data_IF_011498322786
#
_entry.id   IF_011498322786
#
_cell.length_a   1.000
_cell.length_b   1.000
_cell.length_c   1.000
_cell.angle_alpha   90.00
_cell.angle_beta   90.00
_cell.angle_gamma   90.00
#
_symmetry.space_group_name_H-M   'P 1'
#
loop_
_entity.id
_entity.type
_entity.pdbx_description
1 polymer ?
#
# COMPACT_ATOMS: atom_id res chain seq x y z
N UNK A 1 6.82 11.96 -0.55
CA UNK A 1 6.31 12.00 -1.15
C UNK A 1 6.13 13.56 -1.90
N UNK A 2 5.67 13.32 -3.23
CA UNK A 2 6.14 14.32 -4.26
C UNK A 2 4.62 14.81 -4.78
N UNK A 3 4.10 16.25 -4.24
CA UNK A 3 2.95 17.12 -4.20
C UNK A 3 2.93 16.90 -5.39
N UNK A 4 1.58 16.75 -6.16
CA UNK A 4 0.43 17.20 -7.13
C UNK A 4 -0.33 17.94 -7.36
N UNK A 5 -0.25 18.87 -9.05
CA UNK A 5 -1.46 19.63 -8.26
C UNK A 5 -1.62 19.25 -10.17
N UNK A 6 -0.84 18.68 -10.84
CA UNK A 6 -1.69 18.54 -12.46
C UNK A 6 -2.24 17.38 -12.28
N UNK A 7 -3.22 17.22 -13.12
CA UNK A 7 -3.93 15.84 -12.97
C UNK A 7 -4.14 15.60 -14.50
N UNK A 8 -3.39 14.83 -14.88
CA UNK A 8 -3.28 14.27 -16.23
C UNK A 8 -3.47 12.54 -16.61
N UNK A 9 -3.71 12.33 -17.63
CA UNK A 9 -3.48 10.87 -18.08
C UNK A 9 -2.71 10.23 -17.50
N UNK A 10 -1.10 11.20 -18.27
CA UNK A 10 -0.01 10.45 -17.61
C UNK A 10 0.26 9.83 -16.30
N UNK A 11 -0.21 10.55 -15.36
CA UNK A 11 0.13 10.53 -13.80
C UNK A 11 -0.93 9.60 -13.68
N UNK A 12 -2.13 9.46 -14.33
CA UNK A 12 -3.22 8.39 -13.85
C UNK A 12 -2.79 6.76 -14.14
N UNK A 13 -1.79 6.98 -15.24
CA UNK A 13 -1.17 5.43 -15.51
C UNK A 13 -0.21 5.67 -14.57
N UNK A 14 0.69 6.09 -14.03
CA UNK A 14 1.62 6.47 -13.55
C UNK A 14 1.44 5.61 -12.16
N UNK A 15 0.16 6.05 -11.48
CA UNK A 15 -0.17 5.65 -10.26
C UNK A 15 -0.88 4.15 -10.33
N UNK A 16 -1.55 3.94 -11.43
CA UNK A 16 -1.91 2.20 -11.70
C UNK A 16 -0.84 1.24 -11.92
N UNK A 17 0.05 1.96 -12.51
CA UNK A 17 1.35 0.68 -12.89
C UNK A 17 2.16 0.50 -11.57
N UNK A 18 2.21 1.67 -10.72
CA UNK A 18 2.79 1.61 -9.53
C UNK A 18 1.99 0.73 -8.68
N UNK A 19 0.85 1.04 -8.59
CA UNK A 19 0.05 0.54 -7.58
C UNK A 19 -0.21 -1.31 -8.27
N UNK A 20 0.01 -1.56 -9.43
CA UNK A 20 0.01 -3.32 -9.84
C UNK A 20 1.38 -3.34 -9.79
N UNK A 21 2.22 -2.89 -9.49
CA UNK A 21 4.14 -3.30 -9.36
C UNK A 21 3.42 -3.56 -7.77
N UNK A 22 2.85 -2.59 -6.97
CA UNK A 22 3.00 -2.97 -5.35
C UNK A 22 2.25 -4.00 -4.96
N UNK A 23 1.30 -4.66 -5.88
CA UNK A 23 0.62 -5.54 -5.65
C UNK A 23 1.57 -7.08 -5.63
N UNK A 24 2.37 -7.11 -7.06
CA UNK A 24 3.33 -7.90 -7.44
C UNK A 24 4.47 -8.12 -6.07
N UNK A 25 4.33 -7.00 -5.47
CA UNK A 25 5.60 -6.98 -4.48
C UNK A 25 5.09 -7.27 -3.27
N UNK A 26 4.05 -7.22 -2.68
CA UNK A 26 3.41 -7.92 -1.80
C UNK A 26 3.30 -9.52 -1.97
N UNK A 27 2.60 -10.01 -2.68
CA UNK A 27 2.87 -11.50 -3.53
C UNK A 27 3.95 -11.56 -3.40
N UNK A 28 4.90 -11.25 -4.23
CA UNK A 28 6.61 -11.65 -3.60
C UNK A 28 7.16 -11.85 -2.33
N UNK A 29 6.89 -11.05 -1.62
CA UNK A 29 7.38 -10.59 -0.17
C UNK A 29 6.96 -11.42 0.62
N UNK A 30 5.04 -11.73 0.88
CA UNK A 30 4.41 -12.56 1.42
C UNK A 30 5.08 -13.88 1.10
N UNK A 31 4.84 -14.18 0.15
CA UNK A 31 4.85 -16.13 -0.56
C UNK A 31 6.70 -16.71 0.12
N UNK A 32 8.11 -15.29 0.02
CA UNK A 32 9.37 -15.55 0.81
C UNK A 32 8.83 -15.38 2.06
N UNK A 33 8.47 -14.71 3.09
CA UNK A 33 8.19 -15.16 4.62
C UNK A 33 7.09 -15.84 5.14
N UNK A 34 6.13 -15.93 4.29
CA UNK A 34 4.98 -16.50 4.58
C UNK A 34 5.45 -18.01 5.46
N UNK A 35 6.47 -18.94 5.21
CA UNK A 35 6.79 -19.81 5.43
C UNK A 35 7.47 -19.74 7.19
N UNK A 36 8.05 -18.34 7.51
CA UNK A 36 8.75 -17.92 9.21
C UNK A 36 7.26 -17.21 9.38
N UNK A 37 6.71 -17.08 9.56
CA UNK A 37 5.06 -16.93 10.03
C UNK A 37 4.28 -18.05 10.66
N UNK A 38 4.22 -18.91 9.43
CA UNK A 38 3.54 -19.95 9.41
C UNK A 38 3.96 -21.14 10.69
N UNK A 39 5.75 -20.85 11.14
CA UNK A 39 5.80 -21.91 12.49
C UNK A 39 5.88 -21.49 13.47
N UNK A 40 4.90 -20.16 13.40
CA UNK A 40 4.76 -19.51 14.72
C UNK A 40 3.22 -19.38 14.86
N UNK A 41 2.24 -20.11 13.72
CA UNK A 41 1.31 -20.03 13.80
C UNK A 41 0.39 -18.89 13.72
N UNK A 42 0.99 -18.02 12.29
CA UNK A 42 0.55 -16.53 12.29
C UNK A 42 0.67 -16.78 10.40
N UNK A 43 -0.45 -15.94 9.75
CA UNK A 43 -0.70 -15.57 8.54
C UNK A 43 -0.12 -14.18 8.45
N UNK A 44 0.94 -14.21 7.22
CA UNK A 44 1.47 -12.66 7.23
C UNK A 44 0.28 -12.30 6.11
N UNK A 45 -0.27 -11.10 6.24
CA UNK A 45 -0.85 -10.53 5.35
C UNK A 45 -0.37 -8.76 4.64
N UNK A 46 -0.06 -9.04 3.74
CA UNK A 46 0.95 -7.52 2.92
C UNK A 46 -0.48 -7.16 1.78
N UNK A 47 -0.83 -6.82 1.66
CA UNK A 47 -2.18 -6.31 0.84
C UNK A 47 -2.03 -4.97 0.06
N UNK A 48 -2.41 -4.69 -1.27
CA UNK A 48 -2.01 -3.02 -1.80
C UNK A 48 -3.88 -2.69 -1.56
N UNK A 49 -4.05 -2.10 -0.27
CA UNK A 49 -5.48 -1.14 -0.14
C UNK A 49 -5.57 0.17 -1.52
N UNK A 50 -6.68 0.08 -1.77
CA UNK A 50 -7.73 1.29 -1.81
C UNK A 50 -8.75 1.93 -1.13
N UNK A 51 -8.42 3.02 -0.90
CA UNK A 51 -9.81 3.41 -0.23
C UNK A 51 -10.66 4.48 -0.30
N UNK A 52 -11.66 4.77 -0.26
CA UNK A 52 -12.63 6.66 -0.01
C UNK A 52 -13.41 6.62 0.85
N UNK A 53 -12.85 7.92 1.23
CA UNK A 53 -13.49 7.91 2.96
C UNK A 53 -13.29 7.53 4.25
N UNK A 54 -11.85 6.22 3.84
CA UNK A 54 -11.98 5.00 4.78
C UNK A 54 -12.85 4.23 4.24
N UNK A 55 -13.15 3.96 3.25
CA UNK A 55 -14.16 2.59 2.88
C UNK A 55 -13.51 2.14 1.95
N UNK A 56 -12.90 0.68 2.27
CA UNK A 56 -12.38 -0.15 1.29
C UNK A 56 -13.07 -0.31 -0.30
N UNK A 57 -12.77 -0.01 -1.62
CA UNK A 57 -13.37 -0.32 -2.68
C UNK A 57 -12.37 -0.44 -3.88
N UNK A 58 -12.62 -1.44 -4.40
CA UNK A 58 -11.62 -1.61 -5.11
C UNK A 58 -11.42 -1.56 -7.08
N UNK A 59 -12.64 -0.53 -7.49
CA UNK A 59 -12.29 0.10 -8.57
C UNK A 59 -12.58 1.58 -9.00
N UNK A 60 -11.93 2.66 -8.26
CA UNK A 60 -12.60 4.04 -8.52
C UNK A 60 -11.71 4.79 -8.84
N UNK A 61 -12.12 5.96 -9.79
CA UNK A 61 -11.19 6.40 -10.00
C UNK A 61 -9.92 6.92 -9.18
N UNK A 62 -8.82 7.31 -9.49
CA UNK A 62 -7.41 7.37 -8.86
C UNK A 62 -7.49 8.77 -8.16
N UNK A 63 -8.03 9.44 -9.01
CA UNK A 63 -8.04 10.92 -9.12
C UNK A 63 -9.39 11.31 -7.97
N UNK A 64 -10.63 10.50 -7.59
CA UNK A 64 -11.57 10.76 -6.68
C UNK A 64 -11.41 11.41 -5.27
N UNK A 65 -11.74 12.61 -4.82
CA UNK A 65 -11.94 13.04 -3.59
C UNK A 65 -11.44 11.68 -2.46
N UNK A 66 -10.39 12.09 -1.52
CA UNK A 66 -10.63 11.30 -0.58
C UNK A 66 -10.15 9.43 -1.32
N UNK A 67 -9.55 9.71 -2.00
CA UNK A 67 -9.25 8.55 -2.79
C UNK A 67 -7.88 8.38 -2.02
N UNK A 68 -7.34 7.16 -1.53
CA UNK A 68 -5.97 6.81 -1.03
C UNK A 68 -5.69 5.32 -0.94
N UNK A 69 -4.25 5.43 -1.81
CA UNK A 69 -3.64 3.82 -1.55
C UNK A 69 -2.28 3.41 -0.77
N UNK A 70 -2.32 2.46 -0.24
CA UNK A 70 -1.48 1.97 0.97
C UNK A 70 -0.99 0.72 0.73
N UNK A 71 -0.14 0.22 1.11
CA UNK A 71 0.42 -1.50 1.23
C UNK A 71 -0.10 -1.94 2.98
N UNK A 72 -0.85 -2.56 3.02
CA UNK A 72 -0.84 -2.70 4.59
C UNK A 72 -0.45 -3.98 4.59
N UNK A 73 0.06 -4.04 5.93
CA UNK A 73 1.15 -5.13 6.65
C UNK A 73 0.26 -5.36 8.06
N UNK A 74 -0.35 -6.93 8.54
CA UNK A 74 -0.49 -7.46 9.22
C UNK A 74 -0.21 -8.99 9.37
N UNK A 75 -1.00 -9.35 10.32
CA UNK A 75 -0.88 -10.51 10.74
C UNK A 75 -2.25 -11.32 11.45
N UNK A 76 -2.62 -11.98 10.74
CA UNK A 76 -3.40 -13.13 11.34
C UNK A 76 -3.33 -14.05 11.72
N UNK A 77 -3.94 -14.12 13.07
CA UNK A 77 -3.76 -15.32 14.31
C UNK A 77 -5.14 -15.65 15.15
N UNK A 78 -5.36 -16.94 15.00
CA UNK A 78 -6.69 -17.11 16.13
C UNK A 78 -7.87 -16.36 15.08
N UNK A 79 -7.93 -16.42 14.27
CA UNK A 79 -9.11 -15.74 13.34
C UNK A 79 -9.58 -14.53 13.74
N UNK A 80 -8.26 -13.19 14.31
CA UNK A 80 -7.74 -12.30 14.62
C UNK A 80 -7.19 -11.44 13.52
N UNK A 81 -7.09 -10.37 13.28
CA UNK A 81 -6.40 -9.45 12.39
C UNK A 81 -5.56 -8.49 12.87
N UNK A 82 -4.36 -8.56 13.32
CA UNK A 82 -3.48 -7.46 13.76
C UNK A 82 -2.99 -6.63 12.51
N UNK A 83 -3.23 -5.22 12.56
CA UNK A 83 -2.72 -4.20 11.65
C UNK A 83 -1.03 -4.14 12.34
N UNK A 84 -0.30 -4.70 11.56
CA UNK A 84 1.41 -4.12 12.26
C UNK A 84 1.57 -2.92 11.40
N UNK A 85 1.44 -2.61 10.32
CA UNK A 85 2.00 -1.16 9.72
C UNK A 85 1.13 -0.82 8.24
N UNK A 86 1.86 0.53 7.77
CA UNK A 86 1.03 0.43 6.29
C UNK A 86 2.14 1.33 5.36
N UNK A 87 2.30 1.32 4.13
CA UNK A 87 3.03 2.27 3.56
C UNK A 87 2.18 3.33 2.45
N UNK A 88 2.56 4.73 2.81
CA UNK A 88 1.62 4.95 1.80
C UNK A 88 2.08 5.30 0.17
N UNK A 89 0.87 4.64 -0.87
CA UNK A 89 1.54 5.04 -2.09
C UNK A 89 1.00 6.05 -2.92
N UNK A 90 -0.41 6.61 -3.07
CA UNK A 90 -1.11 7.58 -3.93
C UNK A 90 -2.05 7.89 -2.39
N UNK A 91 -2.60 9.46 -2.19
CA UNK A 91 -3.54 10.49 -1.88
C UNK A 91 -4.24 11.21 -2.62
N UNK A 92 -5.05 11.30 -2.88
CA UNK A 92 -5.86 12.92 -3.81
C UNK A 92 -6.63 13.39 -2.38
N UNK A 93 -6.63 14.22 -2.61
CA UNK A 93 -7.60 15.37 -1.64
C UNK A 93 -7.94 16.24 -1.97
N UNK A 94 -9.11 16.97 -1.40
CA UNK A 94 -9.03 18.43 -2.11
C UNK A 94 -9.10 19.32 -0.91
N UNK A 95 -7.95 20.29 -1.22
CA UNK A 95 -7.18 21.26 0.57
C UNK A 95 -7.70 22.61 -0.75
N UNK A 96 -8.53 23.30 0.17
CA UNK A 96 -9.27 24.69 0.24
C UNK A 96 -9.50 25.13 -1.68
N UNK A 97 -10.67 24.02 -1.79
CA UNK A 97 -10.77 24.03 -3.17
C UNK A 97 -9.94 23.52 -4.15
N UNK A 98 -8.78 23.14 -4.04
CA UNK A 98 -7.70 22.99 -5.19
C UNK A 98 -7.81 21.22 -4.63
N UNK A 99 -8.25 20.67 -5.67
CA UNK A 99 -7.38 19.34 -6.16
C UNK A 99 -5.97 18.89 -6.25
N UNK A 100 -5.46 17.73 -5.09
CA UNK A 100 -4.30 18.19 -4.73
C UNK A 100 -3.84 16.45 -4.38
N UNK A 101 -2.57 16.23 -4.86
CA UNK A 101 -2.13 14.56 -5.03
C UNK A 101 -0.96 14.76 -4.44
N UNK A 102 -1.29 13.83 -3.44
CA UNK A 102 0.73 12.81 -3.20
C UNK A 102 1.09 11.60 -3.18
N UNK A 103 2.23 11.35 -4.15
CA UNK A 103 2.79 10.16 -4.70
C UNK A 103 3.63 9.80 -3.92
N UNK A 104 4.00 8.75 -3.37
CA UNK A 104 5.25 8.49 -2.82
C UNK A 104 6.27 8.53 -3.98
N UNK A 105 7.57 9.20 -3.17
CA UNK A 105 8.71 9.21 -4.29
C UNK A 105 9.47 8.27 -3.96
N UNK A 106 8.99 6.86 -4.18
CA UNK A 106 9.74 5.57 -3.45
C UNK A 106 9.21 4.75 -5.04
N UNK A 107 10.20 4.10 -5.43
CA UNK A 107 10.02 3.70 -6.80
C UNK A 107 9.41 2.07 -5.96
N UNK A 108 9.50 0.90 -7.28
CA UNK A 108 8.83 -0.66 -6.60
C UNK A 108 9.95 -1.04 -6.07
N UNK A 109 11.15 -0.99 -6.61
CA UNK A 109 12.71 -1.89 -5.57
C UNK A 109 12.70 -1.05 -4.09
N UNK A 110 12.89 0.13 -4.27
CA UNK A 110 12.48 1.10 -2.35
C UNK A 110 11.32 0.45 -1.66
N UNK A 111 10.22 0.61 -2.62
CA UNK A 111 8.74 -0.04 -1.53
C UNK A 111 9.43 -1.35 -1.21
N UNK A 112 9.55 -2.13 -2.00
CA UNK A 112 10.61 -3.56 -1.92
C UNK A 112 10.74 -3.80 -1.06
N UNK A 113 12.18 -2.80 -0.49
CA UNK A 113 13.29 -3.07 0.37
C UNK A 113 12.44 -2.50 1.96
N UNK A 114 12.02 -1.16 1.49
CA UNK A 114 11.12 -0.95 2.90
C UNK A 114 9.95 -2.05 3.47
N UNK A 115 9.31 -2.76 2.32
CA UNK A 115 8.40 -3.49 2.74
C UNK A 115 9.04 -4.94 3.53
N UNK A 116 10.12 -5.48 2.91
CA UNK A 116 11.00 -6.76 3.70
C UNK A 116 11.84 -6.45 4.98
N UNK A 117 11.91 -4.52 5.23
CA UNK A 117 12.67 -4.36 6.42
C UNK A 117 11.29 -4.35 7.37
N UNK A 118 10.58 -3.70 7.07
CA UNK A 118 8.97 -3.98 8.03
C UNK A 118 8.89 -5.53 8.19
N UNK A 119 8.64 -6.29 7.47
CA UNK A 119 8.23 -7.72 7.50
C UNK A 119 9.80 -8.51 8.66
N UNK A 120 10.84 -8.23 8.16
CA UNK A 120 11.84 -8.31 8.92
C UNK A 120 11.54 -8.06 10.62
N UNK A 121 11.52 -6.69 10.61
CA UNK A 121 11.29 -6.75 11.97
C UNK A 121 10.16 -7.00 12.70
N UNK A 122 9.21 -7.13 12.29
CA UNK A 122 8.25 -8.50 12.66
C UNK A 122 8.48 -9.61 13.07
N UNK A 123 9.61 -10.48 12.30
CA UNK A 123 10.51 -11.38 12.87
C UNK A 123 11.14 -11.66 13.93
N UNK A 124 11.57 -10.79 13.97
CA UNK A 124 12.39 -10.19 15.58
C UNK A 124 11.73 -9.88 16.88
N UNK A 125 10.64 -9.49 16.33
CA UNK A 125 9.48 -9.35 17.42
C UNK A 125 8.97 -11.08 17.77
#
# INVERSE_FOLDING_TARGET
>A
MKHIIHFDNKLKEEIKNLEAGCVQVCISVCNEYQPHFKEREQQLVLELMRTQKGNRKADKDCFEDEYESFIEIGIEQDEDYFPNGYIPIWKCKEEWFQKTGYLTDKNLNELEEVLRAMVLEMLED
#
